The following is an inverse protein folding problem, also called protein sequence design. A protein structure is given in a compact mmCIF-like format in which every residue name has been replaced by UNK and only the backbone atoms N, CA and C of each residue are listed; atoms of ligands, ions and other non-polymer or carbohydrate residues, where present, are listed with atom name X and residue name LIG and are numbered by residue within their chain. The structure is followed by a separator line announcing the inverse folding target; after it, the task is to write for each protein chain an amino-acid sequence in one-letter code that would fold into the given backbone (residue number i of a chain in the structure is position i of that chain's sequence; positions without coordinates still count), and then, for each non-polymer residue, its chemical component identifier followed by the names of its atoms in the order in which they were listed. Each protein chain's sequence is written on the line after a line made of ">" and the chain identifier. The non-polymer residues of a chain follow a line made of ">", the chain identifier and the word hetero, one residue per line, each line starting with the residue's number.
data_IF_171793056894
#
_entry.id   IF_171793056894
#
_cell.length_a   1.000
_cell.length_b   1.000
_cell.length_c   1.000
_cell.angle_alpha   90.00
_cell.angle_beta   90.00
_cell.angle_gamma   90.00
#
_symmetry.space_group_name_H-M   'P 1'
#
loop_
_entity.id
_entity.type
_entity.pdbx_description
1 polymer ?
#
# COMPACT_ATOMS: atom_id res chain seq x y z
N UNK A 1 19.93 5.44 28.31
CA UNK A 1 19.53 4.25 27.18
C UNK A 1 18.13 5.20 27.05
N UNK A 2 17.89 4.67 25.74
CA UNK A 2 16.53 5.09 24.97
C UNK A 2 16.57 7.05 24.68
N UNK A 3 16.98 6.82 23.51
CA UNK A 3 16.07 8.04 22.35
C UNK A 3 16.94 8.26 21.64
N UNK A 4 18.15 7.14 20.68
CA UNK A 4 18.79 7.10 19.86
C UNK A 4 17.82 5.64 19.04
N UNK A 5 17.38 4.47 19.49
CA UNK A 5 16.74 3.33 19.23
C UNK A 5 15.17 3.74 18.80
N UNK A 6 14.68 4.60 18.54
CA UNK A 6 13.41 5.00 18.31
C UNK A 6 13.27 5.16 16.86
N UNK A 7 13.97 6.06 16.57
CA UNK A 7 14.26 6.50 15.06
C UNK A 7 14.63 5.37 14.43
N UNK A 8 15.63 4.55 14.51
CA UNK A 8 16.05 3.56 13.89
C UNK A 8 15.42 2.84 13.39
N UNK A 9 14.09 2.31 14.52
CA UNK A 9 13.13 1.48 14.42
C UNK A 9 12.30 2.03 13.78
N UNK A 10 11.56 2.91 13.83
CA UNK A 10 10.73 4.04 12.67
C UNK A 10 11.13 3.57 11.33
N UNK A 11 12.01 4.03 10.86
CA UNK A 11 13.20 4.08 9.70
C UNK A 11 12.74 3.04 9.02
N UNK A 12 13.21 1.45 9.84
CA UNK A 12 12.96 0.83 9.56
C UNK A 12 11.59 0.03 8.57
N UNK A 13 10.75 0.37 9.74
CA UNK A 13 9.29 0.21 9.84
C UNK A 13 8.71 1.25 8.86
N UNK A 14 8.62 1.99 7.94
CA UNK A 14 8.75 3.20 7.71
C UNK A 14 8.87 1.95 5.62
N UNK A 15 10.15 1.61 5.65
CA UNK A 15 10.75 1.04 4.64
C UNK A 15 10.18 -0.14 4.63
N UNK A 16 9.52 -0.89 5.57
CA UNK A 16 9.09 -2.43 5.63
C UNK A 16 7.69 -2.33 5.03
N UNK A 17 6.71 -0.76 4.95
CA UNK A 17 5.77 -0.56 5.41
C UNK A 17 5.59 -0.20 3.63
N UNK A 18 6.57 0.65 3.13
CA UNK A 18 6.70 0.90 1.37
C UNK A 18 6.78 0.32 0.76
N UNK A 19 7.54 -1.44 0.88
CA UNK A 19 8.11 -2.34 0.53
C UNK A 19 6.69 -3.10 0.45
N UNK A 20 5.83 -3.34 1.74
CA UNK A 20 4.93 -4.19 0.98
C UNK A 20 3.04 -3.56 0.14
N UNK A 21 3.61 -2.00 0.52
CA UNK A 21 2.61 -1.13 -0.68
C UNK A 21 3.17 -0.99 -1.83
N UNK A 22 4.95 -1.59 -2.18
CA UNK A 22 5.06 -1.37 -3.95
C UNK A 22 5.22 -3.02 -4.33
N UNK A 23 4.64 -4.07 -3.27
CA UNK A 23 4.43 -5.26 -3.19
C UNK A 23 3.14 -5.38 -3.44
N UNK A 24 2.04 -5.40 -3.20
CA UNK A 24 0.52 -5.12 -3.48
C UNK A 24 0.29 -4.23 -5.15
N UNK A 25 1.04 -3.00 -4.73
CA UNK A 25 1.03 -2.50 -6.37
C UNK A 25 1.79 -3.50 -7.21
N UNK A 26 2.76 -4.02 -7.24
CA UNK A 26 3.57 -4.73 -8.24
C UNK A 26 2.18 -5.94 -8.30
N UNK A 27 1.65 -7.02 -7.55
CA UNK A 27 1.00 -7.82 -7.57
C UNK A 27 -0.21 -7.58 -8.28
N UNK A 28 -0.75 -6.22 -8.12
CA UNK A 28 -1.99 -5.39 -8.92
C UNK A 28 -1.71 -4.95 -9.96
N UNK A 29 -0.83 -4.63 -10.78
CA UNK A 29 -0.41 -4.09 -11.84
C UNK A 29 -0.62 -4.82 -12.77
N UNK A 30 -1.26 -6.02 -12.98
CA UNK A 30 -1.82 -6.03 -14.48
C UNK A 30 -3.26 -5.90 -14.63
N UNK A 31 -3.60 -5.39 -13.62
CA UNK A 31 -5.43 -4.79 -13.00
C UNK A 31 -5.01 -4.08 -14.02
N UNK A 32 -4.41 -2.97 -14.20
CA UNK A 32 -4.20 -1.72 -14.64
C UNK A 32 -4.13 -1.99 -16.17
N UNK A 33 -3.66 -2.62 -17.06
CA UNK A 33 -3.71 -2.99 -18.09
C UNK A 33 -4.78 -2.75 -19.18
N UNK A 34 -5.20 -2.22 -20.18
CA UNK A 34 -6.20 -2.18 -20.85
C UNK A 34 -6.72 -3.38 -21.68
N UNK A 35 -5.43 -4.43 -21.25
CA UNK A 35 -5.92 -5.87 -21.82
C UNK A 35 -6.20 -6.78 -20.79
N UNK A 36 -6.13 -6.17 -19.53
CA UNK A 36 -6.86 -7.19 -18.40
C UNK A 36 -8.03 -7.98 -18.73
N UNK A 37 -8.21 -9.33 -18.31
CA UNK A 37 -9.59 -9.64 -18.07
C UNK A 37 -11.31 -9.16 -17.44
N UNK A 38 -10.42 -8.05 -16.86
CA UNK A 38 -11.65 -7.51 -16.20
C UNK A 38 -12.37 -6.70 -16.44
N UNK A 39 -13.65 -6.40 -16.13
CA UNK A 39 -14.57 -5.26 -16.48
C UNK A 39 -14.15 -3.76 -16.22
N UNK A 40 -14.66 -2.89 -17.12
CA UNK A 40 -14.04 -1.28 -16.52
C UNK A 40 -14.71 -1.30 -15.37
N UNK A 41 -15.40 -1.93 -14.70
CA UNK A 41 -16.42 -1.79 -13.55
C UNK A 41 -14.72 -2.31 -12.36
N UNK A 42 -15.10 -3.31 -12.65
CA UNK A 42 -13.29 -3.96 -12.14
C UNK A 42 -11.99 -3.45 -11.91
N UNK A 43 -12.15 -3.03 -13.24
CA UNK A 43 -10.89 -1.98 -13.10
C UNK A 43 -10.53 -0.72 -12.42
N UNK A 44 -12.22 0.24 -11.90
CA UNK A 44 -11.97 0.91 -11.30
C UNK A 44 -12.17 0.75 -9.80
N UNK A 45 -12.70 -0.47 -9.41
CA UNK A 45 -12.10 -0.77 -8.13
C UNK A 45 -11.24 -0.75 -7.73
N UNK A 46 -9.93 -1.25 -8.74
CA UNK A 46 -8.41 -1.70 -8.65
C UNK A 46 -7.57 -0.37 -8.80
N UNK A 47 -8.50 0.61 -9.54
CA UNK A 47 -7.50 1.36 -9.56
C UNK A 47 -8.26 2.62 -8.39
N UNK A 48 -8.78 2.38 -7.97
CA UNK A 48 -9.23 3.27 -6.11
C UNK A 48 -8.57 2.40 -4.99
N UNK A 49 -8.72 0.73 -5.23
CA UNK A 49 -7.66 0.17 -3.93
C UNK A 49 -6.23 0.59 -4.18
N UNK A 50 -5.53 0.62 -5.44
CA UNK A 50 -4.29 1.04 -5.97
C UNK A 50 -3.63 2.63 -5.07
N UNK A 51 -5.33 3.59 -5.50
CA UNK A 51 -4.80 5.04 -4.83
C UNK A 51 -5.08 4.40 -3.13
N UNK A 52 -5.72 3.71 -2.62
CA UNK A 52 -6.09 3.43 -1.17
C UNK A 52 -4.47 3.40 -0.90
N UNK A 53 -3.87 1.78 -1.11
CA UNK A 53 -2.46 1.46 -0.97
C UNK A 53 -1.42 2.93 -0.73
N UNK A 54 -1.48 4.16 -2.16
CA UNK A 54 -0.65 4.82 -2.11
C UNK A 54 -0.65 6.05 -1.02
N UNK A 55 -1.67 5.92 -0.80
CA UNK A 55 -2.66 6.58 0.43
C UNK A 55 -1.81 6.51 2.09
N UNK A 56 -1.55 5.15 1.52
CA UNK A 56 -0.77 4.62 3.66
C UNK A 56 -0.03 5.36 4.16
N UNK A 57 1.35 5.60 3.95
CA UNK A 57 2.12 6.98 4.10
C UNK A 57 1.73 8.13 4.43
N UNK A 58 0.37 8.70 4.19
CA UNK A 58 -0.40 9.68 4.87
C UNK A 58 -1.22 9.21 6.12
N UNK A 59 -1.16 8.31 6.46
CA UNK A 59 -2.13 7.81 7.34
C UNK A 59 -1.55 8.11 8.91
N UNK A 60 -2.47 8.98 9.62
CA UNK A 60 -1.94 8.91 10.83
C UNK A 60 -1.52 8.56 12.00
N UNK A 61 -1.68 7.32 11.54
CA UNK A 61 -0.83 5.99 12.45
C UNK A 61 0.38 5.45 11.73
N UNK A 62 0.80 5.89 10.42
CA UNK A 62 2.24 5.01 9.60
C UNK A 62 3.22 5.85 10.61
N UNK A 63 4.36 4.82 10.77
CA UNK A 63 4.27 3.52 10.64
C UNK A 63 4.04 2.22 10.90
N UNK A 64 3.14 2.26 12.09
CA UNK A 64 3.38 1.15 13.17
C UNK A 64 1.54 0.82 12.97
N UNK A 65 0.36 1.39 12.49
CA UNK A 65 -1.11 1.66 12.73
C UNK A 65 -1.32 2.00 11.23
N UNK A 66 -1.60 0.94 10.22
CA UNK A 66 -1.98 1.30 8.77
C UNK A 66 -3.05 0.43 8.69
N UNK A 67 -4.10 1.08 7.87
CA UNK A 67 -5.22 0.19 7.63
C UNK A 67 -4.76 0.18 5.92
N UNK A 68 -4.95 -0.93 5.93
CA UNK A 68 -4.72 -1.76 4.24
C UNK A 68 -5.68 -1.78 4.10
N UNK A 69 -6.08 -1.23 2.72
CA UNK A 69 -7.74 -1.53 1.96
C UNK A 69 -7.44 -3.21 1.55
N UNK A 70 -8.81 -3.87 1.40
CA UNK A 70 -8.61 -5.04 1.49
C UNK A 70 -9.21 -5.24 -0.04
N UNK A 71 -8.39 -6.42 -0.83
CA UNK A 71 -8.78 -6.82 -1.82
C UNK A 71 -9.86 -6.99 -2.55
N UNK A 72 -10.13 -6.15 -3.41
CA UNK A 72 -11.71 -6.28 -4.20
C UNK A 72 -12.06 -7.50 -4.81
N UNK A 73 -13.55 -8.27 -4.75
CA UNK A 73 -13.91 -9.57 -4.95
C UNK A 73 -13.96 -9.29 -6.75
#
# INVERSE_FOLDING_TARGET
>A
MTGDESADVDSKQEDLVRAERNSLLNTTDWTQFNDSPLSDADQQLWAAYRNSLRDVPAQSGFPWDIDWPEFPN
#
